data_IF_284594685563
#
_entry.id   IF_284594685563
#
_cell.length_a   1.000
_cell.length_b   1.000
_cell.length_c   1.000
_cell.angle_alpha   90.00
_cell.angle_beta   90.00
_cell.angle_gamma   90.00
#
_symmetry.space_group_name_H-M   'P 1'
#
loop_
_entity.id
_entity.type
_entity.pdbx_description
1 polymer ?
#
# COMPACT_ATOMS: atom_id res chain seq x y z
N UNK A 1 4.79 23.89 -5.97
CA UNK A 1 5.09 22.44 -4.90
C UNK A 1 3.58 21.73 -4.60
N UNK A 2 3.44 20.62 -5.26
CA UNK A 2 2.18 19.89 -5.58
C UNK A 2 2.03 18.92 -4.42
N UNK A 3 0.56 18.99 -3.37
CA UNK A 3 0.46 18.25 -2.43
C UNK A 3 0.12 16.91 -2.92
N UNK A 4 0.54 15.45 -2.21
CA UNK A 4 -0.01 14.77 -2.90
C UNK A 4 -0.34 13.61 -1.33
N UNK A 5 -1.43 13.37 -0.94
CA UNK A 5 -1.88 12.44 -0.03
C UNK A 5 -1.53 10.69 -0.44
N UNK A 6 -0.78 10.30 0.39
CA UNK A 6 -0.90 8.86 0.22
C UNK A 6 -0.76 8.21 1.43
N UNK A 7 -1.95 6.94 1.13
CA UNK A 7 -1.98 5.98 2.09
C UNK A 7 -0.47 5.09 2.79
N UNK A 8 -0.85 4.64 4.06
CA UNK A 8 0.28 3.86 4.53
C UNK A 8 -0.64 2.78 4.83
N UNK A 9 -1.77 2.48 5.10
CA UNK A 9 -2.42 1.78 4.96
C UNK A 9 -3.87 1.72 6.44
N UNK A 10 -3.46 0.43 7.10
CA UNK A 10 -4.49 -0.40 7.62
C UNK A 10 -5.29 -1.08 7.32
N UNK A 11 -6.53 -0.35 5.91
CA UNK A 11 -7.20 -1.06 5.20
C UNK A 11 -7.49 -0.17 3.77
N UNK A 12 -8.26 0.34 3.60
CA UNK A 12 -8.74 1.22 2.31
C UNK A 12 -9.01 2.53 3.16
N UNK A 13 -9.68 2.26 4.39
CA UNK A 13 -9.55 3.21 5.46
C UNK A 13 -9.13 4.81 5.17
N UNK A 14 -7.59 4.50 5.01
CA UNK A 14 -6.99 5.55 4.99
C UNK A 14 -6.58 6.48 4.06
N UNK A 15 -6.71 5.71 2.47
CA UNK A 15 -7.38 5.67 1.26
C UNK A 15 -8.66 6.87 1.08
N UNK A 16 -9.88 6.48 1.77
CA UNK A 16 -11.23 6.59 1.85
C UNK A 16 -10.69 7.75 2.23
N UNK A 17 -10.58 8.02 3.92
CA UNK A 17 -10.14 9.59 4.20
C UNK A 17 -9.70 10.60 3.61
N UNK A 18 -8.60 10.26 2.87
CA UNK A 18 -7.46 10.94 2.18
C UNK A 18 -8.39 11.67 0.95
N UNK A 19 -9.37 10.69 -0.13
CA UNK A 19 -10.64 11.23 -0.55
C UNK A 19 -11.60 12.43 -0.02
N UNK A 20 -11.85 12.12 0.87
CA UNK A 20 -13.14 12.79 1.40
C UNK A 20 -12.89 14.01 2.28
N UNK A 21 -11.56 14.11 2.37
CA UNK A 21 -10.68 15.22 3.41
C UNK A 21 -10.13 16.01 2.26
N UNK A 22 -10.09 15.56 0.99
CA UNK A 22 -9.23 16.40 -0.44
C UNK A 22 -7.92 16.80 -0.22
N UNK A 23 -7.12 15.45 0.80
CA UNK A 23 -5.75 15.35 0.76
C UNK A 23 -5.14 14.53 -0.44
N UNK A 24 -6.21 13.85 -0.84
CA UNK A 24 -5.82 13.05 -1.93
C UNK A 24 -6.78 13.07 -3.34
N UNK A 25 -6.10 12.88 -4.60
CA UNK A 25 -6.85 12.70 -5.35
C UNK A 25 -7.50 11.09 -5.77
N UNK A 26 -8.88 10.84 -6.76
CA UNK A 26 -8.92 9.41 -7.01
C UNK A 26 -8.16 9.21 -8.53
N UNK A 27 -8.51 7.67 -8.62
CA UNK A 27 -7.50 7.54 -10.07
C UNK A 27 -8.18 7.82 -11.27
N UNK A 28 -9.46 8.40 -11.20
CA UNK A 28 -10.22 9.67 -12.23
C UNK A 28 -9.83 11.18 -12.39
N UNK A 29 -9.32 10.87 -11.60
CA UNK A 29 -8.50 12.38 -10.71
C UNK A 29 -7.02 12.52 -11.18
N UNK A 30 -6.27 11.60 -11.51
CA UNK A 30 -4.80 11.38 -12.13
C UNK A 30 -4.27 10.83 -11.42
N UNK A 31 -4.67 10.65 -9.74
CA UNK A 31 -4.03 9.69 -9.09
C UNK A 31 -3.00 8.07 -9.27
N UNK A 32 -1.96 7.91 -9.09
CA UNK A 32 -1.46 6.47 -9.62
C UNK A 32 -1.74 5.54 -8.21
N UNK A 33 -2.62 4.48 -8.29
CA UNK A 33 -2.77 4.20 -6.99
C UNK A 33 -1.28 3.21 -6.78
N UNK A 34 -1.18 3.30 -5.26
CA UNK A 34 0.10 3.55 -4.44
C UNK A 34 -0.24 1.93 -3.57
N UNK A 35 0.82 0.82 -3.26
CA UNK A 35 1.01 -0.47 -3.06
C UNK A 35 -0.34 -0.35 -1.29
N UNK A 36 -0.42 0.38 -0.90
CA UNK A 36 -0.89 0.89 0.56
C UNK A 36 -2.56 1.24 0.45
N UNK A 37 -2.98 1.51 -0.50
CA UNK A 37 -4.17 1.67 -0.72
C UNK A 37 -5.22 0.69 -0.42
N UNK A 38 -4.95 -0.52 -0.53
CA UNK A 38 -6.60 -1.25 -0.70
C UNK A 38 -5.89 -2.39 0.24
N UNK A 39 -4.93 -3.01 0.49
CA UNK A 39 -4.38 -3.34 1.38
C UNK A 39 -4.30 -3.62 2.52
N UNK A 40 -5.14 -4.65 3.64
CA UNK A 40 -5.07 -4.98 4.80
C UNK A 40 -3.41 -4.77 5.22
N UNK A 41 -3.04 -4.09 5.88
CA UNK A 41 -1.17 -3.56 6.24
C UNK A 41 -1.59 -3.30 7.67
N UNK A 42 0.19 -3.39 8.30
CA UNK A 42 0.64 -3.69 9.70
C UNK A 42 1.39 -2.01 9.44
N UNK A 43 1.69 -1.45 10.35
CA UNK A 43 3.08 -0.40 10.59
C UNK A 43 4.25 -1.40 10.75
N UNK A 44 4.67 -2.37 11.43
CA UNK A 44 5.79 -2.94 11.04
C UNK A 44 5.80 -3.30 9.63
N UNK A 45 5.22 -4.17 8.87
CA UNK A 45 5.74 -5.07 8.10
C UNK A 45 5.99 -3.13 6.78
N UNK A 46 4.85 -2.30 7.14
CA UNK A 46 5.49 -1.04 6.18
C UNK A 46 6.47 -0.54 6.42
N UNK A 47 6.79 -0.14 7.69
CA UNK A 47 8.51 -0.19 7.92
C UNK A 47 9.28 -1.18 7.39
N UNK A 48 9.65 -2.58 7.65
CA UNK A 48 10.02 -3.05 7.25
C UNK A 48 10.26 -3.13 5.57
N UNK A 49 8.91 -3.24 4.67
CA UNK A 49 8.96 -3.51 3.63
C UNK A 49 9.43 -1.78 2.85
N UNK A 50 9.78 -0.58 3.55
CA UNK A 50 10.09 0.33 3.20
C UNK A 50 11.97 0.36 3.28
N UNK A 51 12.23 -0.30 4.28
CA UNK A 51 13.88 -0.51 4.71
C UNK A 51 14.23 -1.80 3.41
N UNK A 52 13.59 -2.66 3.45
CA UNK A 52 14.61 -3.28 1.92
C UNK A 52 14.11 -3.31 0.44
N UNK A 53 13.62 -2.16 0.64
CA UNK A 53 12.95 -1.75 -0.26
C UNK A 53 11.96 -2.42 -1.47
N UNK A 54 11.11 -2.90 -0.76
CA UNK A 54 9.86 -3.65 -1.63
C UNK A 54 10.42 -5.36 -1.48
N UNK A 55 11.60 -5.17 -1.49
CA UNK A 55 12.11 -6.80 -2.38
C UNK A 55 11.62 -8.08 -2.08
N UNK A 56 10.21 -7.78 -0.50
CA UNK A 56 9.97 -9.43 -1.02
C UNK A 56 8.55 -8.88 -1.02
N UNK A 57 8.29 -7.91 -1.38
CA UNK A 57 6.59 -7.75 -1.25
C UNK A 57 5.99 -8.37 -2.48
N UNK A 58 6.31 -8.35 -3.81
CA UNK A 58 5.52 -9.54 -5.06
C UNK A 58 6.59 -10.66 -5.10
N UNK A 59 7.41 -11.51 -3.78
CA UNK A 59 8.40 -12.22 -4.06
C UNK A 59 7.08 -14.01 -3.95
N UNK A 60 7.03 -14.53 -5.24
CA UNK A 60 6.18 -15.06 -4.62
C UNK A 60 6.20 -16.47 -3.59
N UNK A 61 7.30 -16.81 -3.35
CA UNK A 61 7.63 -17.61 -1.86
C UNK A 61 7.36 -16.54 -0.51
N UNK A 62 6.92 -15.28 -0.35
CA UNK A 62 6.40 -14.56 0.50
C UNK A 62 4.87 -14.37 0.20
N UNK A 63 4.36 -14.92 -1.01
CA UNK A 63 3.09 -15.12 -1.23
C UNK A 63 2.05 -16.31 -1.11
N UNK A 64 1.16 -16.53 -0.41
CA UNK A 64 0.57 -17.45 -0.08
C UNK A 64 -1.02 -17.13 0.52
N UNK A 65 -2.16 -18.09 -0.38
CA UNK A 65 -3.07 -18.39 -0.33
C UNK A 65 -3.32 -18.98 1.43
N UNK A 66 -4.24 -18.45 2.22
CA UNK A 66 -4.71 -18.66 3.49
C UNK A 66 -6.03 -18.68 3.45
N UNK A 67 -6.39 -19.46 4.57
CA UNK A 67 -7.65 -20.15 4.96
C UNK A 67 -8.63 -18.15 5.03
N UNK A 68 -8.26 -17.11 4.92
CA UNK A 68 -8.74 -15.76 5.11
C UNK A 68 -8.26 -15.08 4.18
N UNK A 69 -7.87 -15.16 3.29
CA UNK A 69 -6.85 -14.86 2.00
C UNK A 69 -6.29 -14.97 1.15
N UNK A 70 -5.49 -13.82 0.33
CA UNK A 70 -4.27 -14.10 -0.18
C UNK A 70 -3.61 -13.06 0.84
N UNK A 71 -2.14 -13.55 1.20
CA UNK A 71 -1.00 -12.75 2.21
C UNK A 71 0.40 -12.85 1.60
N UNK A 72 0.87 -11.51 2.33
CA UNK A 72 2.61 -11.76 2.34
C UNK A 72 2.73 -12.31 3.64
N UNK A 73 3.98 -12.95 3.70
CA UNK A 73 3.92 -13.91 4.63
C UNK A 73 5.65 -13.31 5.52
N UNK A 74 6.01 -12.29 5.06
CA UNK A 74 7.54 -11.53 4.93
C UNK A 74 6.68 -10.17 5.81
N UNK A 75 6.24 -9.50 5.48
CA UNK A 75 5.32 -8.48 5.91
C UNK A 75 3.88 -8.38 6.73
N UNK A 76 3.51 -9.57 6.64
CA UNK A 76 1.87 -9.88 6.94
C UNK A 76 1.19 -9.02 6.51
N UNK A 77 0.80 -8.89 5.26
CA UNK A 77 -0.24 -7.88 4.74
C UNK A 77 -0.86 -9.07 4.20
N UNK A 78 -2.35 -8.61 4.45
CA UNK A 78 -3.46 -9.39 3.79
C UNK A 78 -3.91 -8.48 2.23
N UNK A 79 -4.30 -9.49 1.32
CA UNK A 79 -4.64 -8.36 -0.63
C UNK A 79 -5.95 -9.47 -0.31
N UNK A 80 -6.92 -8.57 0.50
CA UNK A 80 -8.52 -9.08 0.20
C UNK A 80 -8.98 -8.93 -0.74
N UNK A 81 -8.36 -7.69 -1.65
CA UNK A 81 -9.02 -7.18 -3.12
C UNK A 81 -8.33 -8.19 -4.13
N UNK A 82 -7.46 -8.85 -4.12
CA UNK A 82 -6.45 -9.75 -4.60
C UNK A 82 -7.15 -11.10 -4.10
N UNK A 83 -8.18 -11.35 -3.10
CA UNK A 83 -8.36 -12.39 -3.10
C UNK A 83 -9.71 -13.59 -4.02
N UNK A 84 -8.98 -14.52 -4.05
CA UNK A 84 -10.19 -14.86 -4.88
C UNK A 84 -11.73 -15.24 -4.28
N UNK A 85 -12.99 -14.53 -4.76
CA UNK A 85 -14.00 -14.21 -4.64
C UNK A 85 -14.53 -13.26 -3.71
N UNK A 86 -13.68 -12.48 -3.12
CA UNK A 86 -13.79 -11.35 -2.26
C UNK A 86 -14.69 -10.31 -3.09
N UNK A 87 -15.73 -10.00 -2.59
CA UNK A 87 -16.78 -9.10 -2.94
C UNK A 87 -17.46 -9.25 -4.86
N UNK A 88 -16.84 -10.73 -5.32
CA UNK A 88 -17.19 -11.10 -6.81
C UNK A 88 -16.30 -9.83 -7.41
N UNK A 89 -15.32 -9.27 -6.89
CA UNK A 89 -14.58 -8.33 -7.96
C UNK A 89 -14.14 -8.81 -9.02
N UNK A 90 -14.11 -10.04 -9.52
CA UNK A 90 -13.35 -10.27 -10.42
C UNK A 90 -14.63 -10.08 -11.58
N UNK A 91 -15.72 -10.05 -11.38
CA UNK A 91 -16.90 -9.99 -12.33
C UNK A 91 -16.95 -8.51 -12.57
N UNK A 92 -16.80 -7.57 -11.43
CA UNK A 92 -16.67 -5.79 -11.86
C UNK A 92 -15.50 -5.11 -12.48
N UNK A 93 -14.81 -6.06 -12.06
CA UNK A 93 -13.20 -5.31 -12.94
C UNK A 93 -13.13 -6.41 -14.04
N UNK A 94 -13.68 -7.37 -14.15
CA UNK A 94 -13.63 -8.09 -15.46
C UNK A 94 -12.48 -9.14 -15.55
N UNK A 95 -11.49 -9.71 -14.38
CA UNK A 95 -10.61 -10.37 -14.93
C UNK A 95 -10.68 -11.61 -15.70
N UNK A 96 -9.48 -11.15 -16.69
CA UNK A 96 -9.73 -12.36 -17.33
C UNK A 96 -10.04 -13.98 -16.97
N UNK A 97 -9.16 -14.10 -15.94
CA UNK A 97 -9.34 -15.50 -15.17
C UNK A 97 -9.66 -15.44 -14.69
N UNK A 98 -10.99 -15.21 -13.92
CA UNK A 98 -12.12 -15.37 -13.22
C UNK A 98 -11.59 -14.70 -11.53
N UNK A 99 -11.95 -15.61 -10.74
CA UNK A 99 -11.67 -15.75 -9.20
C UNK A 99 -10.03 -15.16 -8.83
N UNK A 100 -9.63 -16.54 -9.86
CA UNK A 100 -8.03 -17.12 -9.73
C UNK A 100 -7.14 -16.18 -10.15
N UNK A 101 -7.70 -15.33 -10.64
CA UNK A 101 -6.64 -13.94 -11.15
C UNK A 101 -5.26 -13.70 -10.94
N UNK A 102 -5.39 -13.42 -9.56
CA UNK A 102 -4.04 -13.15 -8.70
C UNK A 102 -3.14 -13.97 -8.49
N UNK A 103 -3.89 -15.78 -7.81
CA UNK A 103 -3.01 -16.47 -7.24
C UNK A 103 -2.50 -17.38 -8.84
N UNK A 104 -2.59 -17.45 -9.95
CA UNK A 104 -2.52 -18.36 -11.36
C UNK A 104 -1.43 -18.12 -11.54
N UNK A 105 -0.71 -18.79 -12.11
CA UNK A 105 0.44 -18.77 -12.95
C UNK A 105 1.50 -18.06 -12.10
N UNK A 106 1.94 -18.77 -10.75
CA UNK A 106 3.13 -18.10 -9.85
C UNK A 106 2.96 -16.69 -9.43
N UNK A 107 1.20 -16.13 -8.88
CA UNK A 107 1.26 -14.71 -9.31
C UNK A 107 1.32 -14.14 -9.91
N UNK A 108 1.44 -14.09 -10.66
CA UNK A 108 1.98 -13.13 -12.07
C UNK A 108 1.15 -11.75 -12.01
N UNK A 109 -0.34 -11.70 -12.32
CA UNK A 109 -1.15 -11.13 -12.58
C UNK A 109 -1.14 -9.63 -11.01
N UNK A 110 -0.84 -10.67 -9.80
CA UNK A 110 -0.19 -9.83 -8.86
C UNK A 110 0.89 -9.11 -8.78
N UNK A 111 1.59 -9.74 -8.94
CA UNK A 111 3.29 -9.00 -8.89
C UNK A 111 3.30 -7.74 -9.96
N UNK A 112 2.24 -7.78 -11.02
CA UNK A 112 2.45 -6.95 -12.67
C UNK A 112 2.02 -5.59 -11.60
N UNK A 113 0.62 -5.92 -11.56
CA UNK A 113 0.03 -4.94 -10.45
C UNK A 113 0.50 -4.41 -9.74
N UNK A 114 1.37 -5.14 -8.53
CA UNK A 114 2.12 -4.24 -7.52
C UNK A 114 2.92 -4.17 -7.71
N UNK A 115 4.10 -4.43 -8.94
CA UNK A 115 5.27 -3.45 -8.39
C UNK A 115 4.54 -2.20 -10.20
N UNK A 116 3.60 -2.17 -10.47
CA UNK A 116 2.98 -0.89 -10.88
C UNK A 116 2.70 0.14 -9.88
N UNK A 117 1.97 -0.41 -9.07
CA UNK A 117 2.01 0.57 -7.63
C UNK A 117 3.15 1.25 -6.62
N UNK A 118 4.30 0.45 -6.60
CA UNK A 118 5.44 0.64 -6.46
C UNK A 118 5.84 1.58 -6.92
N UNK A 119 5.88 1.77 -8.44
CA UNK A 119 6.56 2.56 -9.31
C UNK A 119 6.14 3.34 -9.25
N UNK A 120 4.75 3.64 -9.21
CA UNK A 120 3.88 5.19 -8.78
C UNK A 120 4.59 5.55 -7.73
N UNK A 121 4.23 4.74 -6.37
CA UNK A 121 5.01 5.51 -4.87
C UNK A 121 6.13 5.43 -5.35
N UNK A 122 6.77 5.56 -5.46
CA UNK A 122 8.67 5.50 -5.74
C UNK A 122 8.47 6.81 -6.64
N UNK A 123 7.55 7.08 -7.84
CA UNK A 123 7.09 7.72 -8.73
C UNK A 123 7.31 9.43 -7.89
N UNK A 124 6.10 9.34 -6.63
CA UNK A 124 6.21 10.45 -6.32
C UNK A 124 6.90 11.19 -5.27
N UNK A 125 7.13 9.90 -4.29
CA UNK A 125 8.27 10.12 -3.32
C UNK A 125 9.64 11.20 -3.89
N UNK A 126 10.21 10.47 -5.20
CA UNK A 126 11.12 10.80 -5.92
C UNK A 126 11.09 12.44 -6.24
N UNK A 127 10.45 12.83 -6.83
CA UNK A 127 9.43 14.02 -7.66
C UNK A 127 9.99 15.40 -6.75
N UNK A 128 10.45 15.92 -6.72
CA UNK A 128 11.55 17.35 -5.44
C UNK A 128 10.47 17.96 -5.72
N UNK A 129 9.43 18.34 -6.72
CA UNK A 129 8.22 19.21 -6.52
C UNK A 129 6.96 18.46 -5.98
N UNK A 130 6.91 17.53 -5.52
CA UNK A 130 5.74 16.93 -4.53
C UNK A 130 6.32 17.37 -2.98
N UNK A 131 5.21 17.59 -2.13
CA UNK A 131 4.91 17.14 -1.16
C UNK A 131 4.28 16.24 -0.29
N UNK A 132 4.49 15.26 0.29
CA UNK A 132 3.97 14.04 0.56
C UNK A 132 3.09 14.18 1.69
N UNK A 133 1.76 14.13 2.08
CA UNK A 133 1.58 13.81 3.22
C UNK A 133 0.61 12.17 3.32
N UNK A 134 1.57 11.66 3.96
CA UNK A 134 0.93 10.51 4.92
C UNK A 134 -0.04 9.95 5.43
N UNK A 135 -1.12 9.32 5.08
CA UNK A 135 -2.28 9.27 6.03
C UNK A 135 -2.05 7.92 6.04
N UNK A 136 -2.28 8.13 7.95
CA UNK A 136 -1.83 6.59 8.46
C UNK A 136 -2.88 6.17 9.20
N UNK A 137 -3.39 5.31 9.84
CA UNK A 137 -4.61 4.41 10.57
C UNK A 137 -3.48 4.68 11.92
N UNK A 138 -3.68 4.22 13.01
CA UNK A 138 -3.27 3.70 14.10
C UNK A 138 -4.26 2.58 15.19
N UNK A 139 -4.83 1.67 14.56
CA UNK A 139 -5.67 0.73 15.36
C UNK A 139 -5.35 -0.24 16.30
N UNK A 140 -5.31 -0.21 17.19
CA UNK A 140 -4.76 -1.22 18.85
C UNK A 140 -3.66 -1.26 18.49
N UNK A 141 -2.66 0.14 18.50
CA UNK A 141 -1.03 0.00 18.40
C UNK A 141 -0.51 0.50 19.33
N UNK A 142 0.06 0.19 20.77
CA UNK A 142 0.00 0.17 21.89
C UNK A 142 1.55 1.06 22.01
N UNK A 143 2.25 1.31 21.22
CA UNK A 143 3.14 2.39 20.58
C UNK A 143 3.42 3.42 19.29
N UNK A 144 2.59 3.92 19.21
CA UNK A 144 2.59 4.84 18.08
C UNK A 144 3.15 5.89 17.52
N UNK A 145 4.01 6.13 19.00
CA UNK A 145 4.94 7.33 18.80
C UNK A 145 6.15 6.85 18.47
N UNK A 146 6.20 5.70 19.10
CA UNK A 146 7.56 4.59 18.43
C UNK A 146 7.80 4.10 17.78
N UNK A 147 6.61 3.69 16.80
CA UNK A 147 6.38 3.53 15.07
C UNK A 147 6.64 4.51 14.19
N UNK A 148 5.60 5.81 14.70
CA UNK A 148 6.31 6.88 14.01
C UNK A 148 7.38 7.24 13.76
N UNK A 149 8.27 7.22 15.14
CA UNK A 149 9.91 7.81 15.03
C UNK A 149 10.36 6.65 13.73
N UNK A 150 10.44 5.54 14.00
CA UNK A 150 10.93 4.53 13.35
C UNK A 150 10.40 4.39 11.44
N UNK A 151 9.10 5.14 11.04
CA UNK A 151 8.65 4.89 9.96
C UNK A 151 9.22 6.21 9.84
N UNK A 152 9.33 7.82 10.20
CA UNK A 152 10.40 8.49 10.18
C UNK A 152 11.46 8.61 9.51
N UNK A 153 12.15 7.77 10.51
CA UNK A 153 13.91 7.40 10.20
C UNK A 153 13.91 6.33 8.96
N UNK A 154 13.02 5.14 8.75
CA UNK A 154 12.96 4.87 7.52
C UNK A 154 12.82 5.76 6.04
N UNK A 155 11.74 6.39 6.31
CA UNK A 155 11.57 7.23 5.12
C UNK A 155 12.83 8.47 4.82
N UNK A 156 13.50 9.04 5.92
CA UNK A 156 15.19 9.38 5.71
C UNK A 156 15.97 8.72 5.02
N UNK A 157 15.78 7.81 5.71
CA UNK A 157 17.28 7.06 4.97
C UNK A 157 16.83 6.62 3.61
N UNK A 158 15.67 6.31 3.47
CA UNK A 158 15.27 5.51 1.97
C UNK A 158 15.23 6.89 1.07
N UNK A 159 14.85 7.90 1.59
CA UNK A 159 14.16 9.29 0.84
C UNK A 159 15.06 10.15 1.38
N UNK A 160 16.08 10.40 1.22
CA UNK A 160 16.66 12.16 2.11
C UNK A 160 16.59 13.11 1.78
N UNK A 161 15.90 13.08 0.47
CA UNK A 161 15.10 14.85 -0.33
C UNK A 161 13.56 14.69 0.04
N UNK A 162 12.99 13.81 0.28
CA UNK A 162 11.67 13.72 0.85
C UNK A 162 10.86 14.94 1.57
N UNK A 163 10.11 15.60 0.92
CA UNK A 163 9.50 16.55 2.33
C UNK A 163 8.12 15.77 2.11
N UNK A 164 7.93 15.95 3.62
CA UNK A 164 6.69 15.34 4.00
C UNK A 164 5.95 15.55 5.37
N UNK A 165 5.03 15.30 5.44
CA UNK A 165 4.52 14.80 6.70
C UNK A 165 3.45 14.03 6.33
N UNK A 166 3.07 13.93 7.93
CA UNK A 166 2.76 12.50 8.42
C UNK A 166 0.95 12.69 9.19
N UNK A 167 -0.21 12.56 8.33
CA UNK A 167 -1.68 12.72 8.97
C UNK A 167 -2.05 11.90 9.81
N UNK A 168 -1.86 11.30 11.25
CA UNK A 168 -2.70 10.34 11.71
C UNK A 168 -3.95 10.44 11.79
N UNK A 169 -4.72 9.33 11.50
CA UNK A 169 -6.36 9.59 12.01
C UNK A 169 -6.77 8.56 12.04
N UNK A 170 -7.97 9.17 13.08
CA UNK A 170 -9.09 8.33 14.25
C UNK A 170 -9.78 7.34 13.15
#
# INVERSE_FOLDING_TARGET
>A
MKTIGISLGNVCESAVYGVQKGLRKTEAQGYNICPFDLMVSNYNGIIECINDDFRYFCDPNCLKLQSHGLTNTKYNFGFNHETPGHANLYLHEKWPEGSNHFINNNYRHFIERYNKRIKSFRKYLLDPNNFIIFIIQFVNEPHPEKNLQRLRNSLVTKYPKLKYDIRIIS
#
